data_IF_560277151278
#
_entry.id   IF_560277151278
#
_cell.length_a   1.000
_cell.length_b   1.000
_cell.length_c   1.000
_cell.angle_alpha   90.00
_cell.angle_beta   90.00
_cell.angle_gamma   90.00
#
_symmetry.space_group_name_H-M   'P 1'
#
loop_
_entity.id
_entity.type
_entity.pdbx_description
1 polymer ?
#
# COMPACT_ATOMS: atom_id res chain seq x y z
N UNK A 1 5.39 7.15 -1.48
CA UNK A 1 5.87 7.00 -3.54
C UNK A 1 7.05 7.31 -4.35
N UNK A 2 7.45 6.51 -4.81
CA UNK A 2 8.52 6.83 -5.35
C UNK A 2 9.13 7.95 -6.48
N UNK A 3 9.97 8.45 -6.15
CA UNK A 3 10.46 9.45 -7.15
C UNK A 3 9.92 9.55 -8.79
N UNK A 4 9.88 8.26 -9.37
CA UNK A 4 9.63 7.76 -10.30
C UNK A 4 7.85 7.72 -10.56
N UNK A 5 7.10 7.79 -9.46
CA UNK A 5 5.34 8.08 -9.80
C UNK A 5 5.17 9.45 -9.13
N UNK A 6 6.20 10.35 -8.18
CA UNK A 6 5.91 11.59 -8.33
C UNK A 6 6.20 12.18 -9.86
N UNK A 7 7.39 11.82 -10.65
CA UNK A 7 7.40 12.44 -11.92
C UNK A 7 5.97 12.06 -12.91
N UNK A 8 5.54 11.16 -12.87
CA UNK A 8 4.69 10.77 -13.59
C UNK A 8 3.43 11.60 -12.97
N UNK A 9 3.09 11.27 -11.91
CA UNK A 9 2.10 12.68 -11.32
C UNK A 9 1.84 14.27 -11.97
N UNK A 10 3.77 14.20 -11.77
CA UNK A 10 3.76 15.83 -12.36
C UNK A 10 3.67 16.11 -13.77
N UNK A 11 3.98 14.74 -14.85
CA UNK A 11 3.89 14.62 -16.31
C UNK A 11 5.24 15.82 -16.29
N UNK A 12 6.32 14.79 -15.18
CA UNK A 12 7.75 15.83 -15.55
C UNK A 12 9.05 14.78 -16.13
N UNK A 13 9.91 14.85 -17.07
CA UNK A 13 11.22 13.66 -17.16
C UNK A 13 11.88 13.84 -16.07
N UNK A 14 12.24 12.84 -15.53
CA UNK A 14 13.77 12.67 -13.93
C UNK A 14 14.94 13.07 -15.08
N UNK A 15 15.87 13.60 -14.48
CA UNK A 15 16.86 13.97 -15.02
C UNK A 15 18.03 14.29 -14.32
N UNK A 16 19.42 13.57 -14.81
CA UNK A 16 20.19 13.70 -13.22
C UNK A 16 20.33 15.39 -13.21
N UNK A 17 20.40 15.95 -13.90
CA UNK A 17 20.40 17.69 -13.62
C UNK A 17 19.04 18.13 -12.66
N UNK A 18 18.07 17.67 -12.70
CA UNK A 18 16.79 17.95 -12.13
C UNK A 18 17.19 18.45 -10.16
N UNK A 19 17.33 19.59 -10.03
CA UNK A 19 17.13 20.24 -8.97
C UNK A 19 15.81 20.67 -8.31
N UNK A 20 15.80 19.95 -6.85
CA UNK A 20 14.67 20.48 -6.47
C UNK A 20 14.27 18.87 -5.22
N UNK A 21 13.37 19.36 -4.83
CA UNK A 21 12.62 17.99 -3.46
C UNK A 21 11.98 17.25 -4.51
N UNK A 22 12.09 15.91 -4.37
CA UNK A 22 11.37 14.79 -5.02
C UNK A 22 11.11 13.67 -3.86
N UNK A 23 10.59 13.71 -3.00
CA UNK A 23 10.64 12.56 -1.71
C UNK A 23 8.26 12.88 -1.59
N UNK A 24 8.40 11.74 -0.67
CA UNK A 24 6.50 12.05 -0.39
C UNK A 24 7.10 11.86 1.45
N UNK A 25 6.52 12.26 2.41
CA UNK A 25 6.43 11.89 3.63
C UNK A 25 4.90 12.18 4.27
N UNK A 26 4.53 11.16 5.23
CA UNK A 26 3.96 10.83 5.75
C UNK A 26 3.71 11.51 7.42
N UNK A 27 3.02 12.74 6.96
CA UNK A 27 3.59 13.43 8.75
C UNK A 27 2.15 13.72 9.40
N UNK A 28 2.11 13.05 11.02
CA UNK A 28 0.86 13.38 11.90
C UNK A 28 0.55 14.73 12.02
N UNK A 29 -0.32 15.56 12.08
CA UNK A 29 -0.26 16.59 12.64
C UNK A 29 -1.13 16.49 14.08
N UNK A 30 -0.95 17.75 14.78
CA UNK A 30 -1.90 17.66 16.00
C UNK A 30 -2.84 17.49 16.26
N UNK A 31 -3.54 16.82 16.87
CA UNK A 31 -4.91 16.23 16.54
C UNK A 31 -5.28 15.29 15.48
N UNK A 32 -3.90 14.18 15.32
CA UNK A 32 -3.97 12.74 14.96
C UNK A 32 -4.14 12.23 13.92
N UNK A 33 -4.96 13.55 12.66
CA UNK A 33 -4.75 12.77 11.31
C UNK A 33 -3.72 13.16 10.70
N UNK A 34 -3.40 11.88 10.10
CA UNK A 34 -2.09 11.59 8.79
C UNK A 34 -2.51 12.58 8.05
N UNK A 35 -1.32 13.47 7.75
CA UNK A 35 -1.37 14.54 5.88
C UNK A 35 0.42 13.84 5.33
N UNK A 36 -0.73 12.98 4.01
CA UNK A 36 0.58 12.78 2.93
C UNK A 36 0.86 13.59 2.16
N UNK A 37 1.90 14.19 2.05
CA UNK A 37 2.51 14.94 0.99
C UNK A 37 3.74 14.73 0.25
N UNK A 38 3.58 14.65 -1.02
CA UNK A 38 4.54 14.92 -2.11
C UNK A 38 5.11 15.21 -2.89
N UNK A 39 6.08 16.12 -2.92
CA UNK A 39 7.24 16.98 -2.78
C UNK A 39 7.31 16.86 -4.28
N UNK A 40 7.25 17.82 -5.39
CA UNK A 40 8.14 17.91 -6.90
C UNK A 40 8.45 19.23 -6.85
N UNK A 41 10.28 19.41 -6.69
CA UNK A 41 10.73 20.89 -6.78
C UNK A 41 9.89 21.75 -5.64
N UNK A 42 9.81 22.82 -6.00
CA UNK A 42 8.50 24.18 -5.39
C UNK A 42 6.63 23.49 -4.89
N UNK A 43 6.37 22.69 -5.30
CA UNK A 43 5.45 21.70 -5.97
C UNK A 43 5.18 20.66 -4.79
N UNK A 44 3.63 20.84 -4.23
CA UNK A 44 3.90 19.46 -3.85
C UNK A 44 1.97 19.06 -3.58
N UNK A 45 1.73 17.65 -3.59
CA UNK A 45 -0.10 17.29 -3.13
C UNK A 45 0.37 17.00 -2.02
N UNK A 46 -1.01 17.24 -1.16
CA UNK A 46 -1.50 17.26 0.08
C UNK A 46 -3.00 16.35 -0.20
N UNK A 47 -2.52 14.91 0.14
CA UNK A 47 -3.94 14.21 0.67
C UNK A 47 -4.06 14.17 2.35
N UNK A 48 -5.53 14.56 2.87
CA UNK A 48 -5.93 14.46 3.98
C UNK A 48 -7.57 13.61 4.55
N UNK A 49 -7.71 12.99 5.71
CA UNK A 49 -9.05 13.01 5.88
C UNK A 49 -9.62 14.54 6.04
N UNK A 50 -10.68 14.03 5.18
CA UNK A 50 -11.73 15.55 6.01
C UNK A 50 -12.96 14.96 6.64
N UNK A 51 -13.25 15.10 7.62
CA UNK A 51 -14.45 15.10 8.46
C UNK A 51 -15.09 13.42 8.69
N UNK A 52 -13.64 12.81 8.95
CA UNK A 52 -14.10 11.32 8.73
C UNK A 52 -14.84 10.73 7.51
N UNK A 53 -15.30 11.20 6.42
CA UNK A 53 -15.77 10.28 5.23
C UNK A 53 -15.03 10.79 4.37
N UNK A 54 -14.15 11.65 3.45
CA UNK A 54 -13.56 11.84 2.58
C UNK A 54 -12.39 12.09 2.99
N UNK A 55 -11.47 11.29 1.30
CA UNK A 55 -10.08 12.03 1.12
C UNK A 55 -9.92 13.20 0.60
N UNK A 56 -9.22 14.52 0.96
CA UNK A 56 -9.13 15.22 0.04
C UNK A 56 -7.92 15.51 -0.57
N UNK A 57 -8.07 15.74 -2.00
CA UNK A 57 -6.51 15.99 -2.48
C UNK A 57 -6.40 17.51 -2.75
N UNK A 58 -5.46 18.09 -2.51
CA UNK A 58 -5.01 18.97 -2.76
C UNK A 58 -3.46 19.55 -3.32
N UNK A 59 -3.22 19.79 -4.46
CA UNK A 59 -2.25 20.80 -5.19
C UNK A 59 -1.63 22.26 -4.83
N UNK A 60 -0.43 22.47 -4.44
CA UNK A 60 -0.16 23.60 -4.09
C UNK A 60 1.09 24.29 -4.58
N UNK A 61 1.68 25.16 -4.92
CA UNK A 61 2.78 25.30 -5.41
C UNK A 61 3.35 26.63 -5.21
N UNK A 62 4.71 26.59 -4.97
CA UNK A 62 5.12 27.98 -4.40
C UNK A 62 5.85 28.85 -5.59
N UNK A 63 5.62 28.31 -7.01
CA UNK A 63 6.53 28.46 -8.02
C UNK A 63 5.61 27.78 -9.41
N UNK A 64 5.18 28.58 -9.85
CA UNK A 64 4.47 27.88 -11.15
C UNK A 64 5.60 27.66 -12.63
N UNK A 65 6.25 28.07 -12.21
CA UNK A 65 7.58 27.74 -13.15
C UNK A 65 7.66 26.64 -13.15
N UNK A 66 7.92 25.94 -12.15
CA UNK A 66 8.27 24.51 -12.09
C UNK A 66 7.27 23.52 -12.98
N UNK A 67 5.96 23.99 -13.28
CA UNK A 67 4.99 23.42 -13.82
C UNK A 67 4.91 23.78 -15.18
N UNK A 68 5.80 24.60 -16.09
CA UNK A 68 5.89 25.33 -16.56
C UNK A 68 4.83 26.37 -17.04
N UNK A 69 4.44 27.23 -16.08
CA UNK A 69 3.26 28.02 -16.13
C UNK A 69 3.73 29.55 -15.20
N UNK A 70 3.16 30.48 -16.15
CA UNK A 70 3.35 31.74 -15.64
C UNK A 70 2.37 32.69 -14.56
N UNK A 71 3.53 33.40 -13.95
CA UNK A 71 2.53 34.08 -12.79
C UNK A 71 1.93 35.36 -13.38
N UNK A 72 0.75 35.45 -13.12
CA UNK A 72 -0.49 36.64 -13.07
C UNK A 72 -1.63 35.90 -13.11
N UNK A 73 -2.83 37.00 -12.88
CA UNK A 73 -4.45 36.78 -12.88
C UNK A 73 -4.62 35.52 -13.91
N UNK A 74 -4.16 36.32 -15.32
CA UNK A 74 -4.68 35.88 -16.85
C UNK A 74 -4.29 34.71 -17.12
N UNK A 75 -3.35 34.13 -16.23
CA UNK A 75 -3.09 32.88 -16.18
C UNK A 75 -3.77 31.78 -15.49
N UNK A 76 -4.93 32.18 -13.95
CA UNK A 76 -5.47 31.23 -13.43
C UNK A 76 -6.51 30.42 -14.12
N UNK A 77 -6.86 30.19 -15.21
CA UNK A 77 -7.26 29.06 -16.16
C UNK A 77 -6.53 28.09 -16.22
N UNK A 78 -5.24 28.74 -17.10
CA UNK A 78 -4.44 27.54 -17.50
C UNK A 78 -3.77 26.87 -15.87
N UNK A 79 -3.71 27.79 -14.92
CA UNK A 79 -2.96 27.64 -13.77
C UNK A 79 -4.11 26.03 -12.83
N UNK A 80 -5.40 26.35 -12.90
CA UNK A 80 -6.68 25.52 -12.81
C UNK A 80 -6.60 24.31 -13.39
N UNK A 81 -6.55 24.14 -14.80
CA UNK A 81 -6.41 23.37 -15.85
C UNK A 81 -5.00 22.00 -15.36
N UNK A 82 -4.13 22.90 -15.19
CA UNK A 82 -2.60 22.03 -15.03
C UNK A 82 -2.68 21.27 -13.20
N UNK A 83 -3.50 21.84 -12.45
CA UNK A 83 -3.55 21.66 -11.55
C UNK A 83 -4.75 20.44 -11.39
N UNK A 84 -5.80 20.44 -12.47
CA UNK A 84 -6.89 19.17 -11.77
C UNK A 84 -6.31 18.01 -12.49
N UNK A 85 -6.07 17.84 -14.36
CA UNK A 85 -4.30 18.07 -14.74
C UNK A 85 -3.88 16.93 -13.50
N UNK A 86 -2.76 17.55 -12.57
CA UNK A 86 -1.92 16.23 -11.74
C UNK A 86 -3.21 16.08 -10.56
N UNK A 87 -3.84 16.33 -10.38
CA UNK A 87 -5.02 15.74 -8.96
C UNK A 87 -5.94 14.80 -9.50
N UNK A 88 -5.87 14.80 -10.52
CA UNK A 88 -6.45 13.53 -11.55
C UNK A 88 -5.59 12.64 -11.87
N UNK A 89 -4.54 12.37 -11.87
CA UNK A 89 -3.47 11.54 -12.07
C UNK A 89 -2.96 11.18 -10.76
N UNK A 90 -2.87 11.61 -9.68
CA UNK A 90 -2.62 11.29 -8.18
C UNK A 90 -4.01 10.17 -8.21
N UNK A 91 -5.00 11.04 -8.19
CA UNK A 91 -6.55 9.81 -7.64
C UNK A 91 -6.09 8.28 -8.58
N UNK A 92 -6.05 8.38 -9.81
CA UNK A 92 -5.88 7.71 -10.91
C UNK A 92 -4.70 6.93 -10.51
N UNK A 93 -3.93 7.07 -9.97
CA UNK A 93 -2.38 6.26 -10.11
C UNK A 93 -2.54 5.73 -8.43
N UNK A 94 -3.45 6.25 -7.45
CA UNK A 94 -4.16 5.71 -6.38
C UNK A 94 -5.43 4.46 -6.50
N UNK A 95 -6.22 4.95 -7.56
CA UNK A 95 -7.04 4.03 -7.99
C UNK A 95 -6.56 2.48 -8.92
N UNK A 96 -5.94 3.04 -9.26
CA UNK A 96 -4.70 1.31 -10.17
C UNK A 96 -4.05 0.97 -9.04
N UNK A 97 -3.58 1.39 -8.11
CA UNK A 97 -2.71 0.63 -7.35
C UNK A 97 -3.86 0.09 -6.18
N UNK A 98 -4.78 0.51 -6.11
CA UNK A 98 -5.77 0.00 -4.73
C UNK A 98 -6.76 -1.01 -5.53
N UNK A 99 -7.01 -0.75 -6.68
CA UNK A 99 -8.07 -1.60 -8.08
C UNK A 99 -6.85 -2.88 -8.43
N UNK A 100 -6.78 -3.86 -6.97
CA UNK A 100 -6.08 -4.67 -6.79
C UNK A 100 -6.94 -6.12 -7.20
N UNK A 101 -7.45 -6.37 -8.49
CA UNK A 101 -8.70 -7.87 -8.53
C UNK A 101 -7.42 -9.01 -8.29
N UNK A 102 -7.23 -9.47 -7.35
CA UNK A 102 -6.43 -10.34 -7.24
C UNK A 102 -7.06 -11.59 -7.73
N UNK A 103 -6.81 -12.00 -8.83
CA UNK A 103 -7.23 -13.25 -8.98
C UNK A 103 -7.03 -14.83 -8.22
N UNK A 104 -7.73 -15.63 -7.64
CA UNK A 104 -8.06 -16.61 -6.59
C UNK A 104 -6.69 -17.19 -7.03
N UNK A 105 -6.69 -17.72 -8.27
CA UNK A 105 -5.56 -18.28 -8.97
C UNK A 105 -3.96 -17.94 -8.39
N UNK A 106 -3.96 -16.78 -8.39
CA UNK A 106 -2.86 -16.06 -8.36
C UNK A 106 -2.26 -16.34 -7.17
N UNK A 107 -3.30 -16.31 -5.82
CA UNK A 107 -3.23 -16.40 -4.57
C UNK A 107 -2.53 -18.18 -4.27
N UNK A 108 -3.10 -19.15 -4.93
CA UNK A 108 -2.94 -20.36 -4.75
C UNK A 108 -1.72 -20.86 -5.54
N UNK A 109 -0.96 -19.91 -6.62
CA UNK A 109 0.13 -20.35 -7.15
C UNK A 109 0.82 -19.79 -6.52
N UNK A 110 0.92 -18.62 -5.44
CA UNK A 110 2.25 -17.78 -4.31
C UNK A 110 1.85 -19.15 -3.32
N UNK A 111 0.69 -19.83 -2.97
CA UNK A 111 0.80 -20.07 -1.80
C UNK A 111 1.57 -21.90 -2.11
N UNK A 112 1.56 -22.36 -3.61
CA UNK A 112 2.40 -23.41 -3.79
C UNK A 112 3.80 -23.08 -4.05
N UNK A 113 4.71 -24.38 -3.61
CA UNK A 113 6.23 -24.03 -3.56
C UNK A 113 6.57 -24.32 -5.33
N UNK A 114 7.62 -23.48 -5.48
CA UNK A 114 8.17 -22.83 -6.83
C UNK A 114 9.71 -23.86 -6.93
N UNK A 115 9.89 -23.94 -8.54
CA UNK A 115 11.43 -24.11 -8.53
C UNK A 115 12.61 -23.07 -9.53
N UNK A 116 13.42 -23.01 -8.47
CA UNK A 116 14.13 -21.39 -8.89
C UNK A 116 15.57 -22.17 -9.58
N UNK A 117 15.61 -22.87 -10.85
CA UNK A 117 16.66 -23.47 -11.21
C UNK A 117 16.65 -24.91 -10.31
N UNK A 118 17.46 -25.57 -9.82
CA UNK A 118 17.94 -27.05 -8.86
C UNK A 118 17.14 -26.65 -7.42
N UNK A 119 16.26 -25.58 -7.15
CA UNK A 119 16.53 -25.36 -5.49
C UNK A 119 14.75 -25.11 -5.74
N UNK A 120 14.35 -25.99 -4.91
CA UNK A 120 12.32 -25.75 -4.28
C UNK A 120 12.63 -24.58 -3.11
N UNK A 121 11.87 -23.87 -3.56
CA UNK A 121 11.30 -22.89 -2.84
C UNK A 121 9.59 -22.98 -2.12
N UNK A 122 9.63 -22.54 -1.31
CA UNK A 122 8.52 -22.51 -0.59
C UNK A 122 7.24 -21.73 -0.76
N UNK A 123 6.13 -21.78 -0.99
CA UNK A 123 5.35 -20.70 -1.35
C UNK A 123 4.92 -19.90 0.04
N UNK A 124 4.33 -18.93 -0.40
CA UNK A 124 4.03 -17.68 0.57
C UNK A 124 2.02 -18.11 0.91
N UNK A 125 2.17 -18.01 1.80
CA UNK A 125 0.38 -18.62 2.18
C UNK A 125 -0.25 -17.34 2.66
N UNK A 126 -1.28 -16.62 2.39
CA UNK A 126 -2.44 -15.58 2.72
C UNK A 126 -2.05 -15.18 3.79
N UNK A 127 -1.75 -16.12 5.07
CA UNK A 127 -1.89 -16.02 6.44
C UNK A 127 -0.97 -16.10 7.41
N UNK A 128 0.12 -16.08 6.73
CA UNK A 128 1.39 -16.18 7.11
C UNK A 128 1.50 -14.51 7.61
N UNK A 129 1.52 -14.78 8.85
CA UNK A 129 1.98 -13.31 9.76
C UNK A 129 3.18 -12.60 9.77
N UNK A 130 4.36 -13.61 9.72
CA UNK A 130 5.79 -13.34 9.45
C UNK A 130 5.56 -12.55 8.16
N UNK A 131 5.58 -13.30 7.32
CA UNK A 131 5.25 -12.57 5.83
C UNK A 131 4.64 -11.58 5.29
N UNK A 132 2.98 -11.17 6.04
CA UNK A 132 2.39 -9.90 6.23
C UNK A 132 3.28 -9.11 6.45
N UNK A 133 3.67 -9.05 7.94
CA UNK A 133 4.78 -8.01 8.74
C UNK A 133 5.84 -7.69 7.37
N UNK A 134 6.65 -8.78 7.02
CA UNK A 134 7.75 -8.29 5.97
C UNK A 134 7.09 -7.49 4.99
N UNK A 135 6.05 -7.88 4.33
CA UNK A 135 5.15 -7.09 3.36
C UNK A 135 5.47 -5.51 3.73
N UNK A 136 4.41 -5.56 4.82
CA UNK A 136 4.45 -4.00 5.18
C UNK A 136 5.40 -2.90 5.52
N UNK A 137 6.47 -3.67 6.20
CA UNK A 137 7.46 -2.94 6.26
C UNK A 137 7.88 -2.51 4.73
N UNK A 138 8.15 -3.36 3.75
CA UNK A 138 8.52 -3.15 2.59
C UNK A 138 7.70 -2.21 1.91
N UNK A 139 6.58 -2.50 2.01
CA UNK A 139 5.49 -1.35 1.31
C UNK A 139 5.76 0.21 1.91
N UNK A 140 6.19 0.79 3.22
CA UNK A 140 6.36 1.69 3.76
C UNK A 140 7.61 1.72 3.43
N UNK A 141 8.85 1.15 3.46
CA UNK A 141 10.28 1.23 2.26
C UNK A 141 10.04 1.53 1.38
N UNK A 142 8.86 0.80 -0.16
CA UNK A 142 8.54 1.32 -1.14
C UNK A 142 8.34 3.18 -1.20
N UNK A 143 7.90 3.87 -0.50
CA UNK A 143 7.15 4.73 -0.10
C UNK A 143 8.31 5.84 -0.15
N UNK A 144 9.64 5.50 0.54
CA UNK A 144 10.66 6.46 0.35
C UNK A 144 11.73 6.23 -0.65
N UNK A 145 12.40 7.27 -1.07
CA UNK A 145 13.17 7.48 -1.96
C UNK A 145 14.72 6.04 -1.91
N UNK A 146 14.95 5.90 -1.05
CA UNK A 146 16.07 4.92 -0.64
C UNK A 146 14.98 3.77 -0.26
N UNK A 147 15.10 2.30 -1.42
CA UNK A 147 14.97 1.13 -0.76
C UNK A 147 15.84 0.58 0.65
N UNK A 148 15.47 -0.18 1.41
CA UNK A 148 16.15 -0.86 2.76
C UNK A 148 17.03 -1.88 2.45
N UNK A 149 18.38 -1.85 3.01
CA UNK A 149 18.83 -3.12 3.58
C UNK A 149 18.26 -3.93 4.36
N UNK A 150 18.79 -5.15 4.15
CA UNK A 150 18.23 -6.20 4.94
C UNK A 150 18.11 -6.17 6.41
N UNK A 151 19.59 -5.56 7.00
CA UNK A 151 19.90 -5.11 8.47
C UNK A 151 18.75 -4.43 8.63
N UNK A 152 18.64 -3.30 8.01
CA UNK A 152 17.42 -2.25 8.14
C UNK A 152 16.08 -2.47 8.75
N UNK A 153 15.37 -3.46 7.71
CA UNK A 153 14.05 -4.25 7.31
C UNK A 153 14.50 -4.76 8.36
N UNK A 154 15.32 -5.80 8.90
CA UNK A 154 14.89 -6.83 10.34
C UNK A 154 15.07 -5.50 11.53
N UNK A 155 15.91 -4.45 12.00
CA UNK A 155 15.22 -3.86 13.10
C UNK A 155 13.95 -3.01 13.10
N UNK A 156 13.73 -2.49 11.69
CA UNK A 156 12.68 -1.92 11.71
C UNK A 156 11.30 -3.26 12.01
N UNK A 157 11.54 -4.44 11.70
CA UNK A 157 10.37 -5.32 12.36
C UNK A 157 10.72 -5.70 13.69
N UNK A 158 11.59 -5.73 14.08
CA UNK A 158 11.93 -6.00 15.99
C UNK A 158 11.24 -5.07 16.49
N UNK A 159 11.34 -3.88 16.02
CA UNK A 159 10.83 -2.39 16.41
C UNK A 159 9.63 -2.11 16.32
N UNK A 160 8.95 -2.40 15.62
CA UNK A 160 7.13 -2.00 15.00
C UNK A 160 6.97 -3.26 15.32
N UNK A 161 6.81 -4.42 15.61
CA UNK A 161 6.22 -5.81 15.97
C UNK A 161 6.29 -6.12 17.30
N UNK A 162 7.36 -5.64 18.17
CA UNK A 162 7.42 -5.89 19.37
C UNK A 162 8.05 -7.45 19.63
N UNK A 163 8.86 -8.21 18.64
CA UNK A 163 9.56 -9.36 18.11
C UNK A 163 10.89 -9.36 19.10
N UNK A 164 11.25 -10.27 19.32
CA UNK A 164 12.49 -10.43 19.98
C UNK A 164 13.44 -10.93 18.70
N UNK A 165 14.58 -11.22 18.91
CA UNK A 165 15.51 -11.38 17.83
C UNK A 165 16.01 -13.02 18.17
N UNK A 166 15.03 -13.61 19.26
CA UNK A 166 14.90 -15.14 18.86
C UNK A 166 13.93 -15.62 18.42
N UNK A 167 12.59 -15.00 18.16
CA UNK A 167 11.73 -14.87 17.48
C UNK A 167 11.87 -15.03 15.85
N UNK A 168 12.61 -13.93 15.75
CA UNK A 168 12.32 -13.40 14.44
C UNK A 168 14.17 -13.38 14.00
N UNK A 169 14.56 -14.51 13.69
CA UNK A 169 16.29 -14.15 13.21
C UNK A 169 16.33 -13.35 12.19
N UNK A 170 17.96 -13.11 12.14
CA UNK A 170 18.39 -12.39 10.56
C UNK A 170 18.18 -13.31 9.67
N UNK A 171 18.63 -14.48 9.87
CA UNK A 171 18.60 -16.01 8.87
C UNK A 171 17.11 -16.04 8.45
N UNK A 172 16.67 -16.09 8.95
CA UNK A 172 14.89 -16.26 8.96
C UNK A 172 14.66 -14.84 7.94
N UNK A 173 15.50 -13.83 8.27
CA UNK A 173 14.17 -12.86 7.51
C UNK A 173 15.20 -12.55 6.03
N UNK A 174 16.36 -13.22 5.82
CA UNK A 174 17.32 -13.48 4.63
C UNK A 174 16.28 -14.93 3.85
N UNK A 175 15.94 -15.72 4.48
CA UNK A 175 15.19 -16.96 3.78
C UNK A 175 13.59 -16.40 3.26
N UNK A 176 13.14 -15.39 4.13
CA UNK A 176 11.79 -14.83 3.71
C UNK A 176 12.11 -14.44 2.69
N UNK A 177 13.10 -13.26 2.40
CA UNK A 177 13.67 -11.92 1.73
C UNK A 177 14.25 -13.14 -0.06
N UNK A 178 14.55 -13.95 0.38
CA UNK A 178 15.03 -15.50 -1.11
C UNK A 178 13.73 -15.76 -1.49
N UNK A 179 12.81 -16.26 -0.96
CA UNK A 179 11.51 -16.77 -0.93
C UNK A 179 10.79 -15.54 -1.62
N UNK A 180 10.65 -14.49 -1.14
CA UNK A 180 10.23 -13.59 -1.71
C UNK A 180 10.22 -13.24 -3.05
N UNK A 181 12.19 -13.17 -3.34
CA UNK A 181 12.44 -12.81 -4.50
C UNK A 181 12.64 -13.57 -5.78
N UNK A 182 12.03 -15.05 -5.53
CA UNK A 182 12.14 -15.72 -5.94
C UNK A 182 10.82 -16.15 -6.82
N UNK A 183 9.70 -15.71 -6.12
CA UNK A 183 8.12 -15.39 -6.15
C UNK A 183 7.89 -14.31 -7.58
N UNK A 184 9.07 -13.37 -7.61
CA UNK A 184 9.11 -12.03 -7.98
C UNK A 184 8.55 -11.19 -7.49
N UNK A 185 8.37 -10.81 -5.90
CA UNK A 185 7.72 -10.18 -5.15
C UNK A 185 8.45 -8.66 -5.11
N UNK A 186 10.19 -8.71 -5.15
CA UNK A 186 11.05 -8.11 -4.63
C UNK A 186 12.30 -8.16 -5.75
N UNK A 187 12.58 -6.78 -5.74
CA UNK A 187 13.64 -6.86 -6.56
C UNK A 187 14.96 -6.49 -5.68
N UNK A 188 16.34 -6.94 -5.83
CA UNK A 188 17.43 -6.74 -5.34
C UNK A 188 18.34 -5.51 -6.19
N UNK A 189 18.40 -4.28 -5.16
CA UNK A 189 19.75 -3.79 -5.79
C UNK A 189 20.94 -4.22 -6.30
N UNK A 190 21.65 -3.95 -6.99
CA UNK A 190 22.99 -4.53 -6.85
C UNK A 190 24.14 -3.84 -6.37
N UNK A 191 23.81 -2.57 -6.94
CA UNK A 191 24.86 -1.54 -6.15
C UNK A 191 24.89 -1.34 -4.83
N UNK A 192 23.59 -1.15 -4.15
CA UNK A 192 23.97 -0.96 -2.83
C UNK A 192 22.70 -2.30 -2.07
N UNK A 193 22.56 -3.33 -2.25
CA UNK A 193 22.20 -4.12 -1.46
C UNK A 193 20.84 -3.96 -1.42
N UNK A 194 20.22 -2.92 -1.99
CA UNK A 194 18.82 -2.49 -1.14
C UNK A 194 17.52 -3.44 -1.60
N UNK A 195 16.64 -3.63 -0.94
CA UNK A 195 15.58 -4.14 -1.56
C UNK A 195 14.28 -3.71 -2.03
N UNK A 196 13.63 -3.90 -3.04
CA UNK A 196 12.43 -3.07 -3.33
C UNK A 196 11.33 -3.73 -3.98
N UNK A 197 10.16 -3.73 -3.30
CA UNK A 197 8.85 -4.17 -4.01
C UNK A 197 8.95 -4.15 -5.83
N UNK A 198 8.35 -5.19 -6.18
CA UNK A 198 8.54 -5.03 -8.13
C UNK A 198 6.91 -4.41 -7.87
N UNK A 199 6.72 -4.09 -8.94
CA UNK A 199 5.34 -4.14 -9.55
C UNK A 199 3.99 -4.98 -9.18
N UNK A 200 4.47 -6.25 -9.28
CA UNK A 200 3.62 -6.88 -8.60
C UNK A 200 3.87 -7.96 -7.82
N UNK A 201 5.08 -7.19 -7.05
CA UNK A 201 5.15 -7.21 -5.32
C UNK A 201 4.11 -6.57 -4.68
N UNK A 202 4.15 -4.84 -5.04
CA UNK A 202 3.30 -3.74 -4.59
C UNK A 202 1.64 -4.38 -4.92
N UNK A 203 1.24 -4.35 -5.44
CA UNK A 203 -0.15 -5.32 -5.81
C UNK A 203 -0.21 -6.34 -4.69
N UNK A 204 0.58 -7.62 -4.81
CA UNK A 204 0.35 -8.76 -4.08
C UNK A 204 0.56 -8.18 -2.29
N UNK A 205 1.66 -7.21 -1.83
CA UNK A 205 1.69 -6.95 -0.63
C UNK A 205 0.38 -6.18 -0.23
N UNK A 206 0.19 -5.20 -1.09
CA UNK A 206 -1.16 -4.51 -0.37
C UNK A 206 -2.51 -5.41 -0.48
N UNK A 207 -2.18 -6.25 -1.09
CA UNK A 207 -3.56 -7.44 -0.86
C UNK A 207 -3.80 -8.03 0.48
N UNK A 208 -2.74 -8.64 0.57
CA UNK A 208 -2.14 -9.34 1.81
C UNK A 208 -2.24 -8.23 3.23
N UNK A 209 -2.06 -7.29 3.21
CA UNK A 209 -2.29 -6.59 4.41
C UNK A 209 -3.26 -6.16 4.07
N UNK A 210 -4.10 -5.61 3.19
CA UNK A 210 -5.23 -5.04 3.21
C UNK A 210 -6.57 -5.97 4.06
N UNK A 211 -6.48 -7.25 3.20
CA UNK A 211 -6.92 -8.68 3.39
C UNK A 211 -6.98 -9.12 4.63
N UNK A 212 -5.52 -9.00 5.54
CA UNK A 212 -5.43 -9.84 6.73
C UNK A 212 -5.77 -8.34 7.85
N UNK A 213 -5.83 -7.07 7.74
CA UNK A 213 -5.88 -6.18 8.65
C UNK A 213 -7.41 -5.48 8.14
N UNK A 214 -8.21 -6.41 6.77
CA UNK A 214 -9.68 -5.34 7.29
C UNK A 214 -10.76 -6.92 7.07
N UNK A 215 -10.48 -7.98 7.00
CA UNK A 215 -11.21 -9.00 6.50
C UNK A 215 -10.47 -10.01 7.38
N UNK A 216 -9.29 -10.58 7.74
CA UNK A 216 -9.03 -11.53 8.98
C UNK A 216 -9.17 -10.91 10.07
N UNK A 217 -8.32 -9.37 10.48
CA UNK A 217 -8.45 -9.28 11.61
C UNK A 217 -9.78 -9.22 12.13
N UNK A 218 -11.02 -8.16 11.68
CA UNK A 218 -12.21 -7.90 12.12
C UNK A 218 -13.17 -9.50 11.90
N UNK A 219 -13.21 -9.94 11.40
CA UNK A 219 -13.93 -11.06 10.82
C UNK A 219 -13.89 -12.15 11.38
N UNK A 220 -12.67 -13.13 11.08
CA UNK A 220 -11.72 -14.52 11.63
C UNK A 220 -11.56 -14.20 13.37
N UNK A 221 -11.23 -13.03 13.92
CA UNK A 221 -11.38 -13.15 15.15
C UNK A 221 -13.04 -12.84 15.86
N UNK A 222 -13.38 -13.08 15.48
CA UNK A 222 -15.11 -12.32 15.58
C UNK A 222 -15.85 -13.60 16.36
N UNK A 223 -16.18 -12.98 17.77
CA UNK A 223 -16.48 -14.43 18.68
C UNK A 223 -18.39 -14.65 18.23
N UNK A 224 -18.64 -14.63 17.05
CA UNK A 224 -19.79 -14.75 16.50
C UNK A 224 -19.78 -16.26 16.33
N UNK A 225 -18.92 -17.23 16.66
CA UNK A 225 -18.95 -19.22 16.43
C UNK A 225 -20.17 -19.42 16.60
N UNK A 226 -20.39 -19.07 17.83
CA UNK A 226 -21.71 -19.79 17.87
C UNK A 226 -23.23 -18.91 17.28
N UNK A 227 -23.75 -19.69 15.89
CA UNK A 227 -25.14 -19.17 15.65
C UNK A 227 -26.07 -18.82 16.73
N UNK A 228 -26.22 -18.00 17.24
CA UNK A 228 -27.17 -17.18 18.00
C UNK A 228 -28.94 -18.23 18.48
N UNK A 229 -28.66 -18.61 19.71
CA UNK A 229 -29.95 -19.34 19.75
C UNK A 229 -31.12 -18.42 19.93
N UNK A 230 -32.55 -18.93 19.79
CA UNK A 230 -33.57 -17.51 19.27
C UNK A 230 -34.24 -17.07 20.83
N UNK A 231 -33.00 -16.48 21.20
CA UNK A 231 -33.73 -15.82 22.70
C UNK A 231 -33.51 -14.65 22.01
N UNK A 232 -34.56 -13.32 22.86
CA UNK A 232 -34.39 -11.81 22.25
C UNK A 232 -33.54 -11.09 22.96
N UNK A 233 -32.04 -11.69 22.60
CA UNK A 233 -30.78 -10.65 22.93
C UNK A 233 -30.70 -9.42 22.08
N UNK A 234 -30.29 -8.16 22.62
CA UNK A 234 -30.48 -7.27 22.06
C UNK A 234 -29.14 -7.01 20.81
N UNK A 235 -29.11 -7.54 19.78
CA UNK A 235 -28.08 -7.41 18.75
C UNK A 235 -27.22 -5.81 19.13
N UNK A 236 -25.51 -5.83 18.89
CA UNK A 236 -25.26 -4.93 19.49
C UNK A 236 -24.60 -4.78 18.06
N UNK A 237 -24.65 -3.14 17.72
CA UNK A 237 -24.01 -2.73 16.44
C UNK A 237 -22.94 -3.25 15.73
N UNK A 238 -22.27 -3.50 16.34
CA UNK A 238 -20.90 -4.75 15.68
C UNK A 238 -22.03 -6.05 15.02
N UNK A 239 -22.51 -6.96 15.49
CA UNK A 239 -23.44 -8.29 15.46
C UNK A 239 -24.41 -7.45 14.08
N UNK A 240 -25.22 -6.57 14.11
CA UNK A 240 -25.85 -6.03 12.89
C UNK A 240 -25.29 -5.48 12.10
N UNK A 241 -23.89 -5.25 11.71
CA UNK A 241 -22.93 -4.93 10.28
C UNK A 241 -22.48 -6.28 10.14
N UNK A 242 -21.91 -7.11 10.88
CA UNK A 242 -21.44 -8.34 10.63
C UNK A 242 -22.38 -9.40 9.56
N UNK A 243 -24.13 -9.76 10.25
CA UNK A 243 -24.94 -9.79 9.48
C UNK A 243 -25.17 -9.18 8.44
N UNK A 244 -25.21 -7.81 8.47
CA UNK A 244 -25.13 -6.86 6.81
C UNK A 244 -23.76 -7.35 6.13
N UNK A 245 -23.15 -7.41 6.29
CA UNK A 245 -21.89 -8.07 5.48
C UNK A 245 -22.18 -9.29 5.14
N UNK A 246 -22.70 -10.42 5.79
CA UNK A 246 -23.19 -11.72 4.98
C UNK A 246 -24.32 -11.42 4.41
N UNK A 247 -25.08 -10.66 4.48
CA UNK A 247 -26.45 -11.05 3.93
C UNK A 247 -25.94 -10.13 2.52
N UNK A 248 -24.92 -9.00 2.56
CA UNK A 248 -24.52 -8.55 1.10
C UNK A 248 -23.49 -9.44 0.16
N UNK A 249 -22.96 -10.28 1.21
CA UNK A 249 -22.20 -11.35 0.48
C UNK A 249 -22.44 -12.19 -0.42
N UNK A 250 -23.69 -13.14 0.36
CA UNK A 250 -24.45 -14.17 -0.13
C UNK A 250 -25.71 -13.68 -0.91
N UNK A 251 -25.90 -11.88 -1.03
CA UNK A 251 -26.49 -11.71 -2.25
C UNK A 251 -26.01 -11.30 -3.46
N UNK A 252 -24.48 -11.21 -3.27
CA UNK A 252 -23.56 -10.94 -4.65
C UNK A 252 -23.24 -12.34 -4.88
N UNK A 253 -23.09 -13.57 -3.90
CA UNK A 253 -22.85 -15.00 -4.23
C UNK A 253 -24.50 -15.12 -5.55
N UNK A 254 -25.67 -14.82 -5.00
CA UNK A 254 -27.14 -15.15 -5.09
C UNK A 254 -27.12 -14.81 -6.86
N UNK A 255 -26.16 -13.64 -7.18
CA UNK A 255 -26.24 -12.78 -8.39
C UNK A 255 -25.21 -13.27 -8.89
N UNK A 256 -24.23 -13.91 -8.46
CA UNK A 256 -23.13 -14.65 -9.53
C UNK A 256 -24.01 -16.13 -9.72
N UNK A 257 -24.57 -16.79 -9.07
CA UNK A 257 -25.17 -18.50 -9.90
C UNK A 257 -26.03 -17.80 -10.72
N UNK A 258 -26.67 -16.68 -11.02
CA UNK A 258 -27.53 -16.44 -12.23
C UNK A 258 -27.37 -15.98 -13.51
N UNK A 259 -25.86 -15.30 -13.33
CA UNK A 259 -25.08 -14.99 -14.49
C UNK A 259 -24.65 -16.32 -15.33
#
# INVERSE_FOLDING_TARGET
MTGHKISQIFSQRLTKRMRGKLHATLERIDHGHHVFRAYFKNSFIKQYEKFSTFLRNEICSNNLRDLGLKKGHDNLKAVRQRFQIITDRFAGLQAETFNIHADFSLLERLAHPIHNGSIRVAGIKIHDTRMIRLMEVLIDAGTRIDAFSARRIHQILLERFRISEQAYSFNQLRYDLRKMKSHGLIARSRRRYTYALTEKGTRIALLFVLFHQHLFGPLAHSPFVKRPVPEPCQETKLERAYRRADAAIDHVIELLHVA
#
